data_IF_298747773492
#
_entry.id   IF_298747773492
#
_cell.length_a   1.000
_cell.length_b   1.000
_cell.length_c   1.000
_cell.angle_alpha   90.00
_cell.angle_beta   90.00
_cell.angle_gamma   90.00
#
_symmetry.space_group_name_H-M   'P 1'
#
loop_
_entity.id
_entity.type
_entity.pdbx_description
1 polymer ?
#
# COMPACT_ATOMS: atom_id res chain seq x y z
N UNK A 1 -15.27 10.86 -7.87
CA UNK A 1 -14.73 10.01 -8.21
C UNK A 1 -15.00 8.69 -8.70
N UNK A 2 -15.27 9.08 -10.17
CA UNK A 2 -15.72 7.21 -10.29
C UNK A 2 -14.46 6.32 -11.08
N UNK A 3 -13.22 6.54 -11.03
CA UNK A 3 -12.33 5.80 -11.36
C UNK A 3 -12.03 4.68 -9.93
N UNK A 4 -13.04 5.12 -8.80
CA UNK A 4 -12.48 4.28 -7.46
C UNK A 4 -13.84 4.17 -6.87
N UNK A 5 -15.29 4.22 -7.54
CA UNK A 5 -16.39 3.82 -7.64
C UNK A 5 -16.27 2.00 -7.35
N UNK A 6 -16.75 1.61 -6.18
CA UNK A 6 -16.68 0.31 -6.20
C UNK A 6 -15.11 -0.29 -6.09
N UNK A 7 -14.36 0.05 -6.03
CA UNK A 7 -12.91 -0.23 -6.51
C UNK A 7 -12.28 -0.90 -4.73
N UNK A 8 -11.70 -1.62 -4.73
CA UNK A 8 -11.43 -1.78 -3.23
C UNK A 8 -9.59 -1.65 -3.38
N UNK A 9 -9.11 -1.98 -4.43
CA UNK A 9 -7.18 -2.25 -4.63
C UNK A 9 -7.49 -1.65 -5.66
N UNK A 10 -6.02 -0.92 -6.08
CA UNK A 10 -5.31 -0.11 -7.46
C UNK A 10 -4.07 -0.56 -7.18
N UNK A 11 -3.29 -0.72 -8.76
CA UNK A 11 -2.30 -0.21 -8.91
C UNK A 11 -2.11 0.96 -9.64
N UNK A 12 -1.13 1.74 -9.25
CA UNK A 12 -0.68 3.11 -10.09
C UNK A 12 0.23 2.60 -10.69
N UNK A 13 0.17 2.91 -12.16
CA UNK A 13 1.02 2.37 -13.30
C UNK A 13 1.58 3.73 -13.99
N UNK A 14 2.73 3.93 -14.02
CA UNK A 14 3.81 5.01 -14.73
C UNK A 14 3.63 5.16 -15.90
N UNK A 15 2.90 5.90 -16.46
CA UNK A 15 2.46 6.36 -17.90
C UNK A 15 3.92 6.38 -18.75
N UNK A 16 5.41 7.42 -18.44
CA UNK A 16 6.47 7.88 -18.81
C UNK A 16 7.37 6.40 -18.72
N UNK A 17 7.08 5.38 -17.71
CA UNK A 17 7.93 4.67 -17.72
C UNK A 17 7.08 2.92 -17.83
N UNK A 18 7.20 2.55 -18.84
CA UNK A 18 6.70 1.13 -19.09
C UNK A 18 7.13 -0.07 -18.27
N UNK A 19 5.72 -0.39 -17.66
CA UNK A 19 5.72 -1.76 -16.58
C UNK A 19 6.25 -0.93 -15.60
N UNK A 20 6.43 0.04 -15.11
CA UNK A 20 6.52 0.71 -13.91
C UNK A 20 5.20 0.67 -12.58
N UNK A 21 5.02 0.02 -11.89
CA UNK A 21 4.03 0.77 -10.89
C UNK A 21 4.72 1.41 -9.77
N UNK A 22 3.67 2.47 -8.85
CA UNK A 22 3.94 2.70 -7.18
C UNK A 22 3.81 1.59 -6.83
N UNK A 23 4.95 1.44 -5.61
CA UNK A 23 4.32 0.92 -4.62
C UNK A 23 5.50 1.17 -3.68
N UNK A 24 5.00 0.38 -2.07
CA UNK A 24 5.29 0.83 -0.79
C UNK A 24 6.42 0.03 -0.79
N UNK A 25 7.81 1.10 -0.80
CA UNK A 25 8.98 0.28 -0.30
C UNK A 25 9.11 -0.23 0.90
N UNK A 26 10.32 -1.60 0.91
CA UNK A 26 10.66 -2.24 1.64
C UNK A 26 11.22 -2.12 3.30
N UNK A 27 11.77 -0.80 3.59
CA UNK A 27 11.69 0.00 4.89
C UNK A 27 10.32 0.49 5.43
N UNK A 28 9.44 0.45 5.00
CA UNK A 28 7.80 0.94 5.47
C UNK A 28 7.39 2.16 5.42
N UNK A 29 8.39 2.92 5.09
CA UNK A 29 8.69 4.70 4.98
C UNK A 29 8.31 5.10 3.69
N UNK A 30 9.51 4.61 2.83
CA UNK A 30 9.81 5.15 1.62
C UNK A 30 8.71 4.57 0.44
N UNK A 31 8.39 5.05 -0.52
CA UNK A 31 7.78 4.28 -2.02
C UNK A 31 8.88 4.90 -3.30
N UNK A 32 8.29 3.75 -3.67
CA UNK A 32 9.21 3.23 -4.97
C UNK A 32 8.47 3.26 -6.53
N UNK A 33 9.05 2.82 -7.51
CA UNK A 33 8.84 2.41 -9.03
C UNK A 33 9.37 0.92 -8.63
N UNK A 34 8.32 0.10 -8.66
CA UNK A 34 9.04 -1.46 -9.17
C UNK A 34 8.47 -2.10 -10.25
N UNK A 35 9.16 -2.85 -11.10
CA UNK A 35 9.17 -3.82 -12.24
C UNK A 35 7.57 -5.02 -11.82
N UNK A 36 7.80 -5.31 -10.77
CA UNK A 36 7.08 -6.41 -9.91
C UNK A 36 5.71 -5.81 -9.65
N UNK A 37 5.20 -6.53 -10.99
CA UNK A 37 3.08 -6.07 -11.00
C UNK A 37 2.79 -7.27 -9.67
N UNK A 38 3.11 -8.07 -9.08
CA UNK A 38 2.57 -9.38 -8.44
C UNK A 38 2.89 -9.32 -7.56
N UNK A 39 3.39 -8.69 -6.79
CA UNK A 39 3.28 -7.94 -5.56
C UNK A 39 2.21 -7.03 -4.18
N UNK A 40 2.15 -7.76 -3.13
CA UNK A 40 1.34 -6.43 -2.85
C UNK A 40 2.06 -5.37 -2.04
N UNK A 41 3.65 -4.96 -2.39
CA UNK A 41 3.93 -3.89 -2.04
C UNK A 41 3.35 -2.63 -3.03
N UNK A 42 2.94 -3.33 -4.65
CA UNK A 42 2.33 -3.02 -5.82
C UNK A 42 1.17 -2.26 -5.33
N UNK A 43 0.30 -3.07 -4.24
CA UNK A 43 -1.15 -2.61 -4.66
C UNK A 43 -1.64 -1.65 -3.21
N UNK A 44 -2.20 -0.86 -3.87
CA UNK A 44 -2.69 -0.14 -2.49
C UNK A 44 -4.43 -0.22 -2.33
N UNK A 45 -4.49 -0.48 -1.22
CA UNK A 45 -6.01 -0.46 -1.05
C UNK A 45 -6.94 0.96 -0.97
N UNK A 46 -7.99 0.92 -1.18
CA UNK A 46 -8.80 2.52 -1.64
C UNK A 46 -9.56 2.56 -0.55
N UNK A 47 -9.46 3.63 0.11
CA UNK A 47 -10.71 4.19 1.62
C UNK A 47 -11.03 5.36 0.65
N UNK A 48 -12.06 5.84 0.75
CA UNK A 48 -12.96 6.77 0.44
C UNK A 48 -12.84 7.58 1.79
N UNK A 49 -12.95 8.90 1.20
CA UNK A 49 -12.67 10.17 2.15
C UNK A 49 -13.04 11.45 1.33
N UNK A 50 -13.41 12.13 2.48
CA UNK A 50 -13.49 13.88 2.37
C UNK A 50 -12.33 14.62 1.89
N UNK A 51 -12.05 15.76 1.41
CA UNK A 51 -10.97 16.49 1.48
C UNK A 51 -11.61 17.55 1.85
N UNK A 52 -10.37 18.96 2.39
CA UNK A 52 -10.82 19.79 2.97
C UNK A 52 -12.41 20.44 2.44
N UNK A 53 -12.62 20.67 1.17
CA UNK A 53 -13.16 21.44 0.39
C UNK A 53 -14.33 20.81 0.60
N UNK A 54 -14.73 19.48 1.27
CA UNK A 54 -15.55 18.84 1.13
C UNK A 54 -15.64 18.12 -0.08
N UNK A 55 -15.13 17.84 -1.13
CA UNK A 55 -14.78 16.95 -2.33
C UNK A 55 -14.33 15.47 -2.17
N UNK A 56 -14.83 14.67 -3.28
CA UNK A 56 -14.51 13.36 -3.41
C UNK A 56 -13.10 13.45 -3.37
N UNK A 57 -12.45 12.85 -2.17
CA UNK A 57 -10.79 11.97 -1.98
C UNK A 57 -10.76 10.71 -1.78
N UNK A 58 -9.48 10.02 -2.03
CA UNK A 58 -9.49 8.74 -1.38
C UNK A 58 -7.66 8.73 -0.52
N UNK A 59 -7.91 7.94 0.46
CA UNK A 59 -6.21 7.09 1.13
C UNK A 59 -6.21 6.24 0.83
N UNK A 60 -4.83 5.91 0.07
CA UNK A 60 -4.50 4.96 -0.30
C UNK A 60 -3.27 4.01 0.62
N UNK A 61 -3.68 3.18 0.99
CA UNK A 61 -3.38 2.33 2.05
C UNK A 61 -2.56 1.32 1.44
N UNK A 62 -0.93 1.11 1.46
CA UNK A 62 0.04 -0.04 1.29
C UNK A 62 0.02 -0.88 2.09
N UNK A 63 1.23 -1.84 1.62
CA UNK A 63 1.16 -3.35 2.13
C UNK A 63 1.53 -2.88 4.03
N UNK A 64 2.18 -2.49 4.23
CA UNK A 64 2.42 -2.28 5.59
C UNK A 64 1.16 -1.41 6.18
N UNK A 65 -0.09 -1.55 5.96
CA UNK A 65 -0.96 -0.62 6.79
C UNK A 65 -0.91 0.91 6.44
N UNK A 66 0.48 1.30 6.53
CA UNK A 66 0.23 2.87 6.14
C UNK A 66 -0.31 3.06 4.95
N UNK A 67 -0.56 4.76 4.48
CA UNK A 67 -1.08 5.25 3.47
C UNK A 67 -0.09 6.43 3.17
N UNK A 68 -0.37 6.74 1.91
CA UNK A 68 0.63 7.33 0.75
C UNK A 68 0.56 8.31 1.30
N UNK A 69 1.30 9.25 1.45
CA UNK A 69 1.64 10.72 2.40
C UNK A 69 2.45 11.90 1.16
N UNK A 70 2.09 12.44 1.09
CA UNK A 70 3.09 13.97 0.08
C UNK A 70 3.05 14.85 1.39
N UNK A 71 4.88 14.41 1.08
CA UNK A 71 5.20 15.39 2.73
C UNK A 71 5.35 16.78 3.08
N UNK A 72 6.16 17.58 3.66
CA UNK A 72 6.41 18.78 3.76
C UNK A 72 8.06 18.96 3.15
N UNK A 73 8.69 18.03 3.36
CA UNK A 73 9.85 17.70 3.17
C UNK A 73 10.53 17.68 2.31
N UNK A 74 11.39 18.44 1.39
CA UNK A 74 11.79 19.08 -0.09
C UNK A 74 12.51 17.46 -0.33
N UNK A 75 12.40 17.26 -1.30
CA UNK A 75 12.82 15.57 -2.12
C UNK A 75 14.13 16.29 -2.46
N UNK A 76 15.28 15.53 -2.29
CA UNK A 76 16.41 15.31 -3.30
C UNK A 76 16.54 15.17 -4.51
N UNK A 77 15.47 14.29 -5.07
CA UNK A 77 15.10 14.19 -6.51
C UNK A 77 14.21 14.79 -7.02
N UNK A 78 14.26 15.16 -8.27
CA UNK A 78 13.25 15.20 -8.74
C UNK A 78 12.71 17.21 -9.11
N UNK A 79 12.24 17.69 -9.04
CA UNK A 79 12.11 19.17 -9.52
C UNK A 79 12.67 19.46 -8.03
N UNK A 80 12.87 21.06 -8.32
CA UNK A 80 13.65 21.94 -7.24
C UNK A 80 12.18 22.31 -5.76
N UNK A 81 11.21 21.92 -6.60
CA UNK A 81 10.00 22.20 -5.67
C UNK A 81 8.99 21.04 -5.28
N UNK A 82 10.10 19.72 -5.92
CA UNK A 82 9.82 18.70 -5.66
C UNK A 82 9.93 17.82 -3.88
N UNK A 83 8.75 17.65 -3.18
CA UNK A 83 8.57 17.30 -1.55
C UNK A 83 8.54 15.67 -1.85
N UNK A 84 9.21 15.24 -0.58
CA UNK A 84 9.08 13.76 -0.45
C UNK A 84 7.69 13.13 -0.59
N UNK A 85 7.76 11.73 -0.68
CA UNK A 85 6.28 11.18 -1.07
C UNK A 85 6.72 9.90 -0.26
N UNK A 86 6.25 9.57 0.89
CA UNK A 86 5.94 8.40 1.71
C UNK A 86 5.11 7.73 2.03
N UNK A 87 5.18 6.69 3.07
CA UNK A 87 4.23 6.00 3.46
C UNK A 87 3.88 6.80 5.23
N UNK A 88 2.90 7.05 5.83
CA UNK A 88 2.64 6.99 7.09
C UNK A 88 1.89 6.25 7.78
N UNK A 89 1.58 6.40 9.17
CA UNK A 89 0.72 5.83 10.05
C UNK A 89 -1.22 6.86 10.03
N UNK A 90 -1.90 6.41 10.44
CA UNK A 90 -3.15 7.45 10.56
C UNK A 90 -3.15 7.61 12.21
N UNK A 91 -2.44 8.71 12.53
CA UNK A 91 -2.16 8.43 14.29
C UNK A 91 -3.23 9.80 14.85
N UNK A 92 -4.05 10.28 13.78
CA UNK A 92 -5.44 11.35 13.83
C UNK A 92 -6.64 11.14 13.22
N UNK A 93 -7.29 11.19 14.00
CA UNK A 93 -9.01 11.11 13.27
C UNK A 93 -9.19 11.65 11.89
N UNK A 94 -8.82 12.76 11.65
CA UNK A 94 -8.52 13.49 10.71
C UNK A 94 -7.08 13.42 9.80
N UNK A 95 -7.34 13.04 8.34
CA UNK A 95 -6.13 12.33 7.96
C UNK A 95 -5.66 13.82 7.28
N UNK A 96 -4.40 13.72 7.24
CA UNK A 96 -3.27 14.98 7.02
C UNK A 96 -3.97 15.30 5.34
N UNK A 97 -3.89 16.37 5.20
CA UNK A 97 -4.10 16.51 3.61
C UNK A 97 -3.23 16.50 2.45
N UNK A 98 -2.16 15.94 3.15
CA UNK A 98 -1.32 15.04 2.32
C UNK A 98 -1.15 13.85 2.31
N UNK A 99 -2.20 13.11 2.94
CA UNK A 99 -2.53 11.53 2.84
C UNK A 99 -3.95 11.73 1.77
N UNK A 100 -4.84 12.41 1.74
CA UNK A 100 -5.64 12.56 0.73
C UNK A 100 -5.62 12.74 -1.43
N UNK A 101 -6.12 12.12 -1.46
CA UNK A 101 -5.60 12.07 -2.88
C UNK A 101 -7.07 11.83 -3.51
N UNK A 102 -6.51 12.78 -4.92
CA UNK A 102 -7.98 12.94 -5.98
C UNK A 102 -7.02 12.51 -7.41
N UNK A 103 -8.16 11.53 -8.24
CA UNK A 103 -7.41 11.06 -9.74
C UNK A 103 -8.09 11.86 -10.19
N UNK A 104 -7.74 13.04 -11.68
CA UNK A 104 -7.85 13.94 -11.94
C UNK A 104 -7.36 13.31 -13.59
N UNK A 105 -8.85 13.85 -14.09
CA UNK A 105 -8.34 12.77 -15.39
C UNK A 105 -7.73 13.85 -16.46
N UNK A 106 -6.85 12.78 -17.49
CA UNK A 106 -5.71 14.02 -18.20
C UNK A 106 -6.07 13.13 -19.40
N UNK A 107 -6.76 12.92 -20.55
CA UNK A 107 -6.91 12.38 -21.50
C UNK A 107 -7.55 11.18 -21.73
N UNK A 108 -6.67 10.07 -21.85
CA UNK A 108 -6.88 8.84 -21.55
C UNK A 108 -5.89 8.39 -19.73
N UNK A 109 -5.25 9.18 -19.36
CA UNK A 109 -4.59 8.84 -18.29
C UNK A 109 -4.81 9.77 -16.92
N UNK A 110 -4.64 9.45 -15.90
CA UNK A 110 -4.51 10.40 -14.82
C UNK A 110 -3.55 11.51 -13.76
N UNK A 111 -3.70 12.50 -13.09
CA UNK A 111 -2.77 12.96 -12.41
C UNK A 111 -3.34 12.44 -11.02
N UNK A 112 -2.66 12.43 -9.94
CA UNK A 112 -2.77 12.27 -8.89
C UNK A 112 -2.73 13.24 -7.84
N UNK A 113 -3.44 13.99 -7.29
CA UNK A 113 -3.36 15.51 -6.51
C UNK A 113 -3.65 15.35 -5.40
N UNK A 114 -2.77 15.52 -4.87
CA UNK A 114 -2.78 15.73 -3.18
C UNK A 114 -3.36 16.70 -2.34
N UNK A 115 -4.42 16.64 -1.09
CA UNK A 115 -4.85 17.65 -0.64
C UNK A 115 -3.84 18.69 -0.29
N UNK A 116 -2.71 18.49 -0.56
CA UNK A 116 -1.65 19.95 0.01
C UNK A 116 -1.39 20.65 -1.87
N UNK A 117 -2.18 19.70 -2.73
CA UNK A 117 -2.00 20.89 -4.08
C UNK A 117 -1.07 20.41 -4.99
N UNK A 118 -0.16 18.93 -4.41
CA UNK A 118 1.04 18.55 -5.42
C UNK A 118 0.63 17.64 -5.68
N UNK A 119 0.96 17.02 -6.99
CA UNK A 119 0.77 15.77 -7.78
C UNK A 119 2.26 14.49 -7.96
N UNK A 120 1.49 13.19 -7.82
CA UNK A 120 2.05 12.16 -7.77
C UNK A 120 3.03 12.42 -9.17
N UNK A 121 4.34 11.87 -8.69
CA UNK A 121 5.40 12.24 -9.80
C UNK A 121 6.17 11.45 -9.55
N UNK A 122 6.24 10.05 -10.94
CA UNK A 122 7.95 9.58 -10.86
C UNK A 122 9.10 10.53 -11.42
N UNK A 123 10.07 9.62 -10.99
CA UNK A 123 11.56 10.19 -11.41
C UNK A 123 12.37 9.71 -11.90
N UNK A 124 13.33 10.42 -12.80
CA UNK A 124 14.63 9.53 -13.36
C UNK A 124 15.43 10.20 -14.70
N UNK A 125 15.27 11.57 -14.65
CA UNK A 125 16.21 12.15 -14.87
C UNK A 125 17.69 11.39 -15.25
N UNK A 126 18.02 11.09 -13.94
CA UNK A 126 19.55 10.50 -13.08
C UNK A 126 19.15 9.08 -13.40
N UNK A 127 20.19 8.21 -13.67
CA UNK A 127 20.27 6.66 -13.62
C UNK A 127 19.50 6.49 -12.14
N UNK A 128 20.33 7.31 -11.32
CA UNK A 128 20.07 7.07 -9.49
C UNK A 128 18.83 7.33 -9.19
N UNK A 129 17.83 8.08 -9.75
CA UNK A 129 16.71 8.47 -9.52
C UNK A 129 15.63 7.63 -10.27
N UNK A 130 15.75 6.97 -11.21
CA UNK A 130 14.79 6.32 -11.69
C UNK A 130 13.73 5.00 -11.12
N UNK A 131 14.07 4.94 -9.55
CA UNK A 131 12.57 4.29 -8.87
C UNK A 131 12.42 5.60 -7.73
N UNK A 132 12.82 6.62 -7.79
CA UNK A 132 12.46 7.51 -7.02
C UNK A 132 11.20 8.46 -7.55
N UNK A 133 10.05 8.21 -6.33
CA UNK A 133 8.57 8.91 -6.33
C UNK A 133 8.62 10.11 -5.54
N UNK A 134 8.31 11.43 -5.56
CA UNK A 134 8.03 12.58 -5.38
C UNK A 134 6.85 13.24 -5.58
N UNK A 135 6.25 14.05 -4.78
CA UNK A 135 5.38 15.36 -5.00
C UNK A 135 5.71 16.14 -5.72
N UNK A 136 4.97 16.92 -6.52
CA UNK A 136 5.74 18.17 -6.95
C UNK A 136 4.20 18.95 -7.56
N UNK A 137 4.51 20.45 -7.71
CA UNK A 137 3.43 21.35 -8.16
C UNK A 137 3.25 20.90 -9.73
N UNK A 138 2.51 21.23 -10.48
CA UNK A 138 2.06 20.69 -11.97
C UNK A 138 2.69 21.61 -13.20
N UNK A 139 3.72 20.99 -13.79
CA UNK A 139 4.48 21.83 -15.13
C UNK A 139 4.21 20.67 -15.87
N UNK A 140 3.04 19.79 -16.38
CA UNK A 140 2.58 19.39 -17.52
C UNK A 140 3.14 17.92 -17.93
N UNK A 141 4.17 17.97 -17.14
CA UNK A 141 5.45 16.43 -17.23
C UNK A 141 4.43 15.24 -17.51
N UNK A 142 5.04 14.55 -18.56
CA UNK A 142 4.27 13.23 -18.53
C UNK A 142 5.08 12.39 -17.30
N UNK A 143 5.93 12.43 -16.65
CA UNK A 143 6.04 12.23 -15.19
C UNK A 143 4.98 12.11 -14.02
N UNK A 144 4.34 12.66 -14.10
CA UNK A 144 3.09 12.77 -13.71
C UNK A 144 1.57 11.99 -14.27
N UNK A 145 1.65 11.77 -15.13
CA UNK A 145 0.77 10.87 -15.77
C UNK A 145 0.40 9.44 -15.07
N UNK A 146 -0.43 8.84 -14.44
CA UNK A 146 -0.49 7.32 -13.95
C UNK A 146 -1.96 6.98 -14.64
N UNK A 147 -1.94 5.41 -15.06
CA UNK A 147 -3.02 4.60 -15.41
C UNK A 147 -3.20 4.03 -14.15
N UNK A 148 -4.46 4.09 -13.67
CA UNK A 148 -5.25 3.30 -12.47
C UNK A 148 -5.75 2.01 -13.00
N UNK A 149 -4.78 0.74 -12.35
CA UNK A 149 -5.17 -0.95 -13.07
C UNK A 149 -6.30 -1.23 -11.56
N UNK A 150 -7.57 -1.63 -11.53
CA UNK A 150 -8.42 -2.18 -10.39
C UNK A 150 -8.05 -3.20 -10.21
N UNK A 151 -7.58 -3.83 -9.10
CA UNK A 151 -7.08 -5.10 -8.59
C UNK A 151 -8.77 -6.02 -8.28
N UNK A 152 -8.85 -6.92 -8.77
CA UNK A 152 -9.83 -7.49 -8.13
C UNK A 152 -9.77 -8.09 -6.53
N UNK A 153 -10.63 -8.19 -5.84
CA UNK A 153 -10.53 -8.82 -4.54
C UNK A 153 -10.42 -10.58 -5.03
N UNK A 154 -9.41 -11.01 -3.81
CA UNK A 154 -9.30 -12.56 -4.37
C UNK A 154 -10.61 -13.45 -3.71
N UNK A 155 -11.58 -14.06 -3.86
CA UNK A 155 -12.28 -15.06 -3.28
C UNK A 155 -12.08 -16.05 -2.02
N UNK A 156 -10.20 -16.07 -2.43
CA UNK A 156 -9.80 -17.20 -1.30
C UNK A 156 -8.87 -16.33 -0.28
N UNK A 157 -8.56 -16.77 0.94
CA UNK A 157 -8.14 -16.25 1.85
C UNK A 157 -6.46 -16.68 1.67
N UNK A 158 -5.72 -15.76 1.60
CA UNK A 158 -4.00 -16.39 1.70
C UNK A 158 -3.56 -17.43 2.47
N UNK A 159 -3.29 -18.33 2.74
CA UNK A 159 -2.81 -19.80 3.76
C UNK A 159 -1.35 -19.02 3.88
N UNK A 160 -1.24 -19.49 5.29
CA UNK A 160 0.27 -19.70 5.73
C UNK A 160 1.04 -19.96 5.00
N UNK A 161 1.43 -21.22 4.15
CA UNK A 161 2.31 -21.82 3.54
C UNK A 161 2.39 -20.83 2.10
N UNK A 162 1.29 -20.02 1.99
CA UNK A 162 1.56 -19.42 0.52
C UNK A 162 2.81 -18.26 0.40
N UNK A 163 3.42 -18.50 -1.01
CA UNK A 163 4.43 -17.52 -0.68
C UNK A 163 4.21 -16.32 -0.38
N UNK A 164 4.78 -15.70 0.35
CA UNK A 164 4.82 -13.93 0.54
C UNK A 164 5.34 -13.05 -0.74
N UNK A 165 4.36 -12.66 -1.37
CA UNK A 165 4.45 -12.28 -2.97
C UNK A 165 5.17 -10.28 -2.44
N UNK A 166 5.93 -10.30 -2.06
CA UNK A 166 6.27 -9.16 -1.80
C UNK A 166 7.49 -8.45 -2.27
N UNK A 167 7.64 -6.84 -2.38
CA UNK A 167 8.96 -6.80 -3.47
C UNK A 167 10.11 -7.42 -2.72
N UNK A 168 11.45 -7.34 -3.95
CA UNK A 168 12.40 -8.18 -3.38
C UNK A 168 13.61 -7.08 -4.24
N UNK A 169 14.13 -6.77 -3.06
CA UNK A 169 15.63 -5.74 -3.69
C UNK A 169 16.89 -6.60 -3.64
N UNK A 170 17.48 -6.80 -4.57
CA UNK A 170 18.89 -7.49 -4.19
C UNK A 170 19.85 -6.41 -3.38
N UNK A 171 19.54 -6.64 -2.35
CA UNK A 171 20.46 -5.86 -1.30
C UNK A 171 21.76 -6.50 -1.28
N UNK A 172 22.64 -5.36 -0.93
CA UNK A 172 24.43 -5.82 -1.27
C UNK A 172 25.68 -6.20 0.19
N UNK A 173 24.44 -6.44 1.15
CA UNK A 173 25.04 -6.91 2.32
C UNK A 173 23.26 -7.62 3.00
N UNK A 174 23.76 -8.44 3.94
CA UNK A 174 22.74 -9.04 5.08
C UNK A 174 22.65 -7.82 5.78
N UNK A 175 21.02 -7.64 6.20
CA UNK A 175 20.55 -7.29 7.27
C UNK A 175 21.52 -7.51 8.77
N UNK A 176 21.27 -6.19 9.07
CA UNK A 176 22.44 -6.14 10.62
C UNK A 176 21.10 -6.45 11.90
N UNK A 177 21.64 -6.90 12.95
CA UNK A 177 20.52 -7.03 14.02
C UNK A 177 19.97 -5.48 13.96
N UNK A 178 20.25 -4.60 14.52
CA UNK A 178 19.95 -3.44 14.48
C UNK A 178 18.75 -2.76 13.67
N UNK A 179 19.21 -3.39 12.05
CA UNK A 179 17.70 -3.10 11.55
C UNK A 179 16.72 -3.98 11.01
N UNK A 180 16.61 -4.88 12.32
CA UNK A 180 15.79 -5.86 12.70
C UNK A 180 14.92 -5.88 13.67
N UNK A 181 15.70 -5.63 14.92
CA UNK A 181 15.63 -5.50 16.20
C UNK A 181 14.20 -4.63 16.24
N UNK A 182 13.08 -4.55 16.77
CA UNK A 182 11.88 -3.66 16.58
C UNK A 182 10.81 -3.92 17.85
N UNK A 183 10.70 -3.20 18.27
CA UNK A 183 9.52 -3.92 19.55
C UNK A 183 8.20 -3.99 18.54
N UNK A 184 7.25 -4.75 18.72
CA UNK A 184 6.16 -5.24 18.30
C UNK A 184 5.27 -4.82 19.50
N UNK A 185 4.09 -4.38 19.32
CA UNK A 185 2.82 -4.30 20.16
C UNK A 185 2.42 -4.88 19.52
N UNK A 186 1.07 -6.05 20.26
CA UNK A 186 0.35 -6.32 19.95
C UNK A 186 -1.00 -6.88 21.06
N UNK A 187 -2.16 -7.07 20.17
CA UNK A 187 -3.35 -7.42 21.01
C UNK A 187 -4.63 -8.47 20.53
N UNK A 188 -5.64 -8.44 21.11
CA UNK A 188 -6.67 -9.61 20.29
C UNK A 188 -7.48 -8.69 19.90
N UNK A 189 -8.04 -8.59 19.30
CA UNK A 189 -8.90 -7.88 18.85
C UNK A 189 -10.04 -8.74 19.11
N UNK A 190 -11.39 -7.88 19.02
CA UNK A 190 -12.53 -8.24 19.63
C UNK A 190 -13.46 -9.34 18.34
N UNK A 191 -14.26 -9.85 18.46
CA UNK A 191 -15.26 -9.76 17.30
C UNK A 191 -15.40 -9.35 16.37
N UNK A 192 -15.81 -7.60 16.64
CA UNK A 192 -16.08 -6.25 15.82
C UNK A 192 -14.98 -6.08 15.45
N UNK A 193 -13.29 -6.53 15.74
CA UNK A 193 -11.97 -6.09 15.42
C UNK A 193 -11.86 -4.89 16.49
N UNK A 194 -12.56 -4.28 17.31
CA UNK A 194 -12.39 -3.18 18.16
C UNK A 194 -11.29 -3.91 18.83
N UNK A 195 -10.68 -2.55 19.84
CA UNK A 195 -9.47 -3.05 20.27
C UNK A 195 -9.50 -1.95 21.71
N UNK A 196 -9.41 -3.14 22.92
CA UNK A 196 -9.12 -2.21 23.98
C UNK A 196 -7.71 -1.91 23.90
N UNK A 197 -7.41 -0.55 24.26
CA UNK A 197 -6.85 -0.12 24.62
C UNK A 197 -5.73 -0.37 25.64
N UNK A 198 -6.24 -0.58 26.52
CA UNK A 198 -5.30 -1.26 27.76
C UNK A 198 -4.89 -2.20 27.71
N UNK A 199 -4.88 -2.99 26.77
CA UNK A 199 -5.01 -4.73 26.62
C UNK A 199 -3.67 -4.71 25.91
N UNK A 200 -3.02 -3.84 25.52
CA UNK A 200 -1.94 -4.06 24.39
C UNK A 200 -0.86 -4.55 25.13
N UNK A 201 -0.17 -5.44 24.83
CA UNK A 201 1.26 -6.05 25.19
C UNK A 201 2.72 -5.91 24.19
N UNK A 202 3.78 -5.69 24.82
CA UNK A 202 5.24 -5.78 23.63
C UNK A 202 5.92 -6.81 24.06
N UNK A 203 6.43 -7.35 22.75
CA UNK A 203 7.56 -8.05 22.67
C UNK A 203 8.71 -6.98 21.63
N UNK A 204 9.85 -7.90 22.12
CA UNK A 204 11.09 -7.87 21.28
C UNK A 204 11.18 -8.90 20.22
N UNK A 205 10.97 -8.29 18.83
CA UNK A 205 11.65 -9.14 17.76
C UNK A 205 12.73 -8.37 16.84
N UNK A 206 13.80 -9.70 16.59
CA UNK A 206 14.90 -9.21 16.21
C UNK A 206 14.55 -10.39 14.20
N UNK A 207 13.76 -10.31 14.03
CA UNK A 207 13.61 -10.42 12.68
C UNK A 207 12.29 -9.78 12.15
N UNK A 208 12.90 -9.47 10.48
CA UNK A 208 11.59 -9.42 9.69
C UNK A 208 10.66 -10.04 9.07
N UNK A 209 10.99 -11.45 9.10
CA UNK A 209 9.95 -12.60 8.72
C UNK A 209 8.83 -12.44 9.42
N UNK A 210 7.73 -12.48 8.45
CA UNK A 210 6.39 -12.97 9.34
C UNK A 210 6.09 -14.15 9.62
N UNK A 211 6.45 -15.50 9.08
CA UNK A 211 6.38 -16.92 9.40
C UNK A 211 6.79 -16.72 11.14
N UNK A 212 8.21 -16.16 11.31
CA UNK A 212 9.00 -16.22 12.90
C UNK A 212 7.84 -15.37 14.22
N UNK A 213 7.44 -14.25 13.04
CA UNK A 213 6.00 -13.44 14.02
C UNK A 213 5.44 -14.48 14.44
N UNK A 214 4.38 -14.88 13.75
CA UNK A 214 3.49 -15.72 13.69
C UNK A 214 3.85 -17.02 14.56
N UNK A 215 4.81 -17.53 14.49
CA UNK A 215 5.52 -18.69 15.29
C UNK A 215 5.52 -17.89 16.80
N UNK A 216 6.75 -17.13 16.80
CA UNK A 216 7.00 -15.99 18.19
C UNK A 216 5.68 -15.82 19.19
N UNK A 217 4.60 -15.48 18.21
CA UNK A 217 3.30 -14.85 19.04
C UNK A 217 2.37 -16.22 19.98
N UNK A 218 2.76 -17.06 18.83
CA UNK A 218 1.92 -18.57 19.17
C UNK A 218 2.78 -19.20 20.23
N UNK A 219 3.79 -19.00 20.30
CA UNK A 219 4.89 -19.52 21.30
C UNK A 219 4.42 -18.55 23.11
N UNK A 220 4.45 -17.25 22.88
CA UNK A 220 3.86 -16.35 23.36
C UNK A 220 2.77 -16.32 24.16
N UNK A 221 1.72 -16.85 23.55
CA UNK A 221 0.01 -17.00 23.92
C UNK A 221 -0.28 -17.98 24.14
N UNK A 222 0.94 -19.58 23.54
CA UNK A 222 0.48 -20.58 23.89
C UNK A 222 -0.70 -21.27 23.26
N UNK A 223 -1.82 -21.87 23.92
CA UNK A 223 -2.85 -22.95 23.49
C UNK A 223 -3.83 -21.37 23.22
N UNK A 224 -3.69 -20.32 23.78
CA UNK A 224 -4.83 -18.95 23.29
C UNK A 224 -4.65 -19.03 22.02
N UNK A 225 -3.57 -19.02 21.29
CA UNK A 225 -3.64 -19.03 19.68
C UNK A 225 -2.77 -19.57 18.90
N UNK A 226 -4.34 -20.23 18.10
CA UNK A 226 -3.40 -21.19 16.53
C UNK A 226 -3.53 -20.59 15.30
N UNK A 227 -1.88 -20.63 15.10
CA UNK A 227 -1.38 -20.08 14.13
C UNK A 227 -2.08 -20.36 12.67
N UNK A 228 -2.77 -21.10 12.62
CA UNK A 228 -3.46 -21.77 11.19
C UNK A 228 -5.13 -21.40 11.82
N UNK A 229 -5.70 -20.36 12.49
CA UNK A 229 -6.81 -20.04 13.19
C UNK A 229 -6.94 -18.59 13.26
N UNK A 230 -5.63 -18.17 13.18
CA UNK A 230 -5.55 -16.48 13.08
C UNK A 230 -5.07 -15.92 12.04
N UNK A 231 -5.48 -14.83 11.94
CA UNK A 231 -4.73 -13.72 10.74
C UNK A 231 -4.48 -12.07 11.80
N UNK A 232 -3.18 -11.85 11.71
CA UNK A 232 -2.52 -11.00 12.12
C UNK A 232 -2.74 -9.94 11.12
N UNK A 233 -3.25 -8.76 11.67
CA UNK A 233 -3.41 -7.71 11.19
C UNK A 233 -2.79 -6.36 11.53
N UNK A 234 -2.34 -5.97 11.08
CA UNK A 234 -0.82 -4.46 11.23
C UNK A 234 -2.33 -2.97 11.13
N UNK A 235 -1.92 -2.33 12.56
CA UNK A 235 -3.03 -1.41 12.79
C UNK A 235 -1.85 0.24 12.67
N UNK A 236 -1.48 0.48 11.77
CA UNK A 236 -0.49 1.61 11.48
C UNK A 236 -1.01 3.06 11.77
N UNK A 237 -0.90 3.20 13.24
CA UNK A 237 -1.81 4.27 14.03
C UNK A 237 -3.24 4.01 14.50
N UNK A 238 -3.44 5.03 15.46
CA UNK A 238 -4.57 4.59 16.18
C UNK A 238 -5.71 4.60 15.26
N UNK A 239 -6.66 5.53 14.35
CA UNK A 239 -7.93 5.87 13.33
C UNK A 239 -7.22 4.89 12.60
N UNK A 240 -6.12 3.72 11.67
CA UNK A 240 -5.67 3.01 11.14
C UNK A 240 -6.78 2.15 10.63
N UNK A 241 -7.34 1.85 9.70
CA UNK A 241 -8.72 0.61 9.64
C UNK A 241 -7.06 -0.74 9.38
N UNK A 242 -7.67 -1.50 10.04
CA UNK A 242 -7.07 -3.29 10.20
C UNK A 242 -6.73 -3.54 8.47
N UNK A 243 -5.29 -3.88 8.48
CA UNK A 243 -4.82 -4.50 6.97
C UNK A 243 -4.53 -6.14 7.32
N UNK A 244 -4.64 -7.01 7.11
CA UNK A 244 -3.64 -7.81 7.10
C UNK A 244 -2.64 -8.24 6.93
N UNK A 245 -1.37 -8.87 7.60
CA UNK A 245 -0.32 -8.51 7.46
C UNK A 245 0.27 -9.80 6.04
N UNK A 246 0.43 -9.37 4.79
CA UNK A 246 1.21 -10.00 4.02
C UNK A 246 2.02 -10.42 3.26
N UNK A 247 2.89 -9.49 4.02
CA UNK A 247 4.55 -9.29 3.35
C UNK A 247 5.21 -9.54 4.94
N UNK A 248 6.39 -9.64 4.89
CA UNK A 248 7.71 -9.78 6.06
C UNK A 248 7.58 -8.16 5.97
N UNK A 249 7.83 -8.02 7.97
CA UNK A 249 7.99 -7.24 8.37
C UNK A 249 8.66 -5.63 7.80
N UNK A 250 8.41 -4.39 7.63
CA UNK A 250 9.55 -3.30 7.10
C UNK A 250 10.59 -3.64 7.60
N UNK A 251 11.99 -3.40 6.80
CA UNK A 251 13.34 -3.18 7.31
C UNK A 251 12.94 -1.71 8.21
N UNK A 252 13.97 -1.72 9.35
CA UNK A 252 13.78 -0.82 10.18
C UNK A 252 13.57 -0.94 11.85
N UNK A 253 13.26 -0.15 12.53
CA UNK A 253 13.30 -0.40 13.73
C UNK A 253 11.87 0.02 14.36
N UNK A 254 11.07 0.83 13.54
CA UNK A 254 9.50 1.00 13.88
C UNK A 254 8.78 0.41 14.93
N UNK A 255 8.29 1.17 15.68
CA UNK A 255 7.41 -0.02 16.78
C UNK A 255 6.11 -0.63 15.60
N UNK A 256 6.11 -1.94 15.73
CA UNK A 256 4.37 -2.26 14.87
C UNK A 256 3.55 -2.20 15.58
N UNK A 257 2.05 -1.96 15.27
CA UNK A 257 1.09 -2.47 16.26
C UNK A 257 0.69 -3.45 15.60
N UNK A 258 0.16 -4.83 15.82
CA UNK A 258 -0.29 -6.06 15.68
C UNK A 258 -1.55 -5.85 16.47
N UNK A 259 -2.71 -6.45 15.32
CA UNK A 259 -3.94 -7.07 15.90
C UNK A 259 -4.14 -8.66 15.55
N UNK A 260 -4.49 -9.21 16.20
CA UNK A 260 -4.45 -10.59 16.08
C UNK A 260 -6.54 -11.13 16.13
N UNK A 261 -6.81 -11.56 14.62
CA UNK A 261 -7.85 -11.63 14.97
C UNK A 261 -8.19 -13.44 14.62
N UNK A 262 -9.08 -13.50 15.52
CA UNK A 262 -9.53 -14.98 15.07
C UNK A 262 -10.47 -15.31 13.99
N UNK A 263 -10.18 -16.34 13.55
CA UNK A 263 -10.90 -17.16 12.14
C UNK A 263 -12.68 -16.79 12.33
N UNK A 264 -13.18 -16.25 11.66
CA UNK A 264 -14.95 -16.42 11.89
C UNK A 264 -15.54 -15.44 12.60
N UNK A 265 -14.58 -14.55 12.97
CA UNK A 265 -15.28 -13.35 13.80
C UNK A 265 -15.53 -12.45 12.79
N UNK A 266 -16.65 -11.62 13.12
CA UNK A 266 -16.83 -10.52 11.93
C UNK A 266 -16.01 -9.46 11.14
N UNK A 267 -14.68 -9.20 11.93
CA UNK A 267 -13.57 -8.68 11.62
C UNK A 267 -12.87 -9.17 10.72
N UNK A 268 -12.78 -10.71 11.00
CA UNK A 268 -11.99 -11.55 10.04
C UNK A 268 -12.40 -12.10 9.08
N UNK A 269 -13.97 -12.15 9.08
CA UNK A 269 -14.97 -12.48 7.52
C UNK A 269 -14.99 -11.04 6.83
N UNK A 270 -14.76 -9.67 7.42
CA UNK A 270 -14.48 -8.45 6.52
C UNK A 270 -13.51 -8.10 6.35
N UNK A 271 -12.52 -8.94 5.92
CA UNK A 271 -11.28 -8.88 5.98
C UNK A 271 -11.41 -9.04 3.99
N UNK A 272 -10.35 -8.47 3.23
CA UNK A 272 -10.65 -8.58 1.60
C UNK A 272 -8.81 -8.32 1.31
N UNK A 273 -8.90 -9.62 0.47
CA UNK A 273 -7.28 -9.66 -0.21
C UNK A 273 -7.21 -9.77 -1.59
N UNK A 274 -6.04 -8.57 -2.44
CA UNK A 274 -6.17 -8.04 -3.59
C UNK A 274 -5.97 -10.05 -4.44
N UNK A 275 -6.17 -10.13 -5.65
CA UNK A 275 -5.84 -10.90 -6.55
C UNK A 275 -4.53 -10.25 -6.88
N UNK A 276 -3.68 -10.89 -6.96
CA UNK A 276 -2.28 -10.50 -7.35
C UNK A 276 -2.12 -10.81 -8.90
N UNK A 277 -2.73 -11.90 -9.32
CA UNK A 277 -2.59 -12.53 -10.61
C UNK A 277 -3.50 -12.37 -11.90
N UNK A 278 -4.47 -11.56 -11.20
CA UNK A 278 -6.01 -11.03 -11.83
C UNK A 278 -5.33 -10.32 -13.38
N UNK A 279 -5.48 -10.85 -14.64
CA UNK A 279 -5.43 -10.34 -15.64
C UNK A 279 -5.00 -8.65 -15.49
N UNK A 280 -4.69 -7.88 -16.71
CA UNK A 280 -5.43 -6.68 -16.51
C UNK A 280 -6.57 -6.85 -17.27
N UNK A 281 -7.52 -6.34 -16.84
CA UNK A 281 -8.89 -6.12 -17.62
C UNK A 281 -8.14 -4.69 -18.72
N UNK A 282 -8.05 -5.01 -19.82
CA UNK A 282 -8.08 -4.34 -21.14
C UNK A 282 -9.62 -3.60 -21.35
N UNK A 283 -9.48 -2.09 -21.27
CA UNK A 283 -11.26 -1.65 -21.90
C UNK A 283 -11.22 -2.40 -23.26
N UNK A 284 -12.60 -3.44 -23.34
CA UNK A 284 -13.05 -3.95 -24.73
C UNK A 284 -13.28 -2.17 -25.75
N UNK A 285 -13.52 -1.31 -25.52
CA UNK A 285 -13.27 -0.21 -25.90
C UNK A 285 -12.05 -0.02 -26.81
N UNK A 286 -11.46 -0.58 -27.28
CA UNK A 286 -10.38 -0.94 -28.36
C UNK A 286 -10.42 -1.98 -29.50
N UNK A 287 -11.37 -3.11 -29.01
CA UNK A 287 -11.21 -4.18 -30.27
C UNK A 287 -12.34 -3.98 -31.50
N UNK A 288 -13.39 -3.29 -30.96
CA UNK A 288 -14.30 -2.82 -31.99
C UNK A 288 -13.96 -1.68 -33.16
N UNK A 289 -13.02 -1.24 -32.92
CA UNK A 289 -12.64 0.28 -34.20
C UNK A 289 -11.72 -0.68 -35.12
N UNK A 290 -11.36 -1.83 -34.99
CA UNK A 290 -10.46 -2.43 -35.63
C UNK A 290 -11.43 -3.02 -37.21
N UNK A 291 -12.31 -3.90 -36.75
CA UNK A 291 -13.02 -4.52 -37.46
C UNK A 291 -14.26 -3.80 -38.83
N UNK A 292 -14.73 -2.70 -38.68
CA UNK A 292 -15.07 -2.40 -39.17
C UNK A 292 -14.55 -1.16 -40.35
N UNK A 293 -13.26 -1.21 -40.37
CA UNK A 293 -12.81 -0.20 -41.62
C UNK A 293 -12.28 -1.58 -42.26
N UNK A 294 -12.60 -2.52 -42.64
CA UNK A 294 -12.05 -3.72 -43.30
C UNK A 294 -12.82 -4.54 -43.79
N UNK A 295 -14.30 -3.87 -43.75
CA UNK A 295 -15.22 -3.98 -44.76
C UNK A 295 -15.70 -3.64 -45.69
N UNK A 296 -15.35 -2.28 -46.28
CA UNK A 296 -15.46 -1.44 -47.28
C UNK A 296 -15.03 -1.57 -48.16
N UNK A 297 -14.64 -2.58 -49.06
CA UNK A 297 -14.45 -2.87 -50.84
C UNK A 297 -15.38 -2.69 -51.52
#
# INVERSE_FOLDING_TARGET
>A
MEVFNGVRFVRLRCCARRGKYLAAGSDGSSVCLTGQRGVHNAVWAVHHAAGPDGGPCVLLRGAYGRYLLATSAQAGTGPSHGVVTAQDGLGGATPLPGMLWQAIPRRSTFVIRSGTGRYLRANGRYLRWRRAVTSAGDNGSTMMQWDIENVPISMTRPCILDPTYQLTHARRRPLTESEVARQIRYVRGETDGSVNEGAWRTMQLNTHNLMQLRLTLACRLGASMDVTRTTLCVRAGRYAHLSPLLVDLPIGNDPIDIVILNHGTEADNDLRYPDLHAPRVLDSSKVSNKNEQRTTI
#
